data_IF_912838611069
#
_entry.id   IF_912838611069
#
_cell.length_a   1.000
_cell.length_b   1.000
_cell.length_c   1.000
_cell.angle_alpha   90.00
_cell.angle_beta   90.00
_cell.angle_gamma   90.00
#
_symmetry.space_group_name_H-M   'P 1'
#
loop_
_entity.id
_entity.type
_entity.pdbx_description
1 polymer ?
#
# COMPACT_ATOMS: atom_id res chain seq x y z
N UNK A 1 3.78 -4.35 -32.11
CA UNK A 1 2.70 -5.50 -31.46
C UNK A 1 1.69 -4.73 -31.19
N UNK A 2 1.10 -4.31 -32.18
CA UNK A 2 -0.36 -3.27 -31.83
C UNK A 2 -1.36 -4.40 -30.41
N UNK A 3 -1.42 -3.50 -28.91
CA UNK A 3 -1.76 -3.78 -28.45
C UNK A 3 -3.28 -3.93 -28.24
N UNK A 4 -4.22 -4.75 -28.01
CA UNK A 4 -5.85 -3.67 -28.07
C UNK A 4 -5.81 -2.39 -26.86
N UNK A 5 -4.90 -2.32 -26.06
CA UNK A 5 -4.67 -0.64 -25.20
C UNK A 5 -4.59 0.40 -25.95
N UNK A 6 -3.87 -0.17 -27.53
CA UNK A 6 -3.15 0.92 -28.08
C UNK A 6 -4.75 1.57 -29.04
N UNK A 7 -5.59 0.91 -29.15
CA UNK A 7 -6.34 1.63 -30.01
C UNK A 7 -7.99 2.06 -29.52
N UNK A 8 -7.73 1.76 -27.94
CA UNK A 8 -8.68 2.50 -26.84
C UNK A 8 -8.38 4.11 -26.70
N UNK A 9 -9.45 4.81 -27.24
CA UNK A 9 -9.18 6.71 -26.93
C UNK A 9 -10.08 6.74 -25.65
N UNK A 10 -9.62 7.43 -24.66
CA UNK A 10 -10.00 8.14 -23.32
C UNK A 10 -9.46 9.23 -23.45
N UNK A 11 -10.40 10.21 -23.62
CA UNK A 11 -10.23 11.59 -22.84
C UNK A 11 -11.20 12.57 -23.69
N UNK A 12 -11.49 13.77 -23.16
CA UNK A 12 -12.24 14.91 -23.93
C UNK A 12 -11.15 15.08 -25.01
N UNK A 13 -10.82 14.80 -26.03
CA UNK A 13 -9.86 15.22 -27.15
C UNK A 13 -9.85 14.48 -28.10
N UNK A 14 -10.34 12.95 -28.04
CA UNK A 14 -9.82 11.82 -28.94
C UNK A 14 -8.44 11.55 -28.79
N UNK A 15 -7.25 12.02 -27.90
CA UNK A 15 -6.42 11.31 -28.04
C UNK A 15 -6.27 9.79 -27.70
N UNK A 16 -5.22 8.82 -28.59
CA UNK A 16 -4.90 7.42 -27.62
C UNK A 16 -4.27 7.53 -26.43
N UNK A 17 -4.76 6.52 -26.09
CA UNK A 17 -4.17 5.62 -24.67
C UNK A 17 -2.71 5.79 -24.78
N UNK A 18 -1.75 5.68 -26.17
CA UNK A 18 -0.72 5.18 -26.26
C UNK A 18 0.10 6.51 -26.24
N UNK A 19 -0.74 7.92 -26.01
CA UNK A 19 -0.15 8.78 -25.92
C UNK A 19 0.05 9.41 -24.25
N UNK A 20 -0.80 8.63 -23.81
CA UNK A 20 -0.70 9.27 -22.22
C UNK A 20 0.15 8.83 -21.57
N UNK A 21 0.25 9.24 -20.10
CA UNK A 21 1.28 9.01 -19.31
C UNK A 21 1.49 7.46 -18.59
N UNK A 22 2.27 6.92 -18.20
CA UNK A 22 2.39 5.52 -18.11
C UNK A 22 1.41 5.48 -16.91
N UNK A 23 1.40 6.50 -15.60
CA UNK A 23 0.14 6.35 -14.66
C UNK A 23 -1.04 6.60 -15.08
N UNK A 24 -1.62 6.88 -16.34
CA UNK A 24 -2.55 7.08 -16.28
C UNK A 24 -3.04 5.67 -17.06
N UNK A 25 -1.94 5.38 -18.38
CA UNK A 25 -2.97 3.96 -18.84
C UNK A 25 -2.87 2.78 -17.68
N UNK A 26 -1.90 2.93 -16.52
CA UNK A 26 -1.59 1.77 -15.42
C UNK A 26 -2.75 1.64 -14.81
N UNK A 27 -3.51 3.08 -14.23
CA UNK A 27 -4.73 3.12 -13.80
C UNK A 27 -6.05 2.34 -13.94
N UNK A 28 -6.31 3.25 -15.77
CA UNK A 28 -6.83 2.87 -16.66
C UNK A 28 -7.13 0.75 -16.60
N UNK A 29 -6.03 0.31 -17.11
CA UNK A 29 -5.63 -0.82 -17.68
C UNK A 29 -6.36 -1.77 -15.67
N UNK A 30 -5.82 -1.44 -15.05
CA UNK A 30 -6.34 -1.99 -13.69
C UNK A 30 -7.42 -1.96 -13.47
N UNK A 31 -8.31 -0.83 -13.97
CA UNK A 31 -10.08 -0.59 -13.50
C UNK A 31 -10.60 -1.10 -14.30
N UNK A 32 -10.42 -1.19 -15.77
CA UNK A 32 -10.83 -2.15 -16.77
C UNK A 32 -10.49 -3.60 -16.30
N UNK A 33 -9.47 -4.21 -16.45
CA UNK A 33 -9.72 -5.83 -15.73
C UNK A 33 -10.05 -6.14 -14.60
N UNK A 34 -10.26 -5.29 -13.38
CA UNK A 34 -11.24 -5.39 -11.95
C UNK A 34 -12.40 -5.69 -12.61
N UNK A 35 -13.25 -4.49 -13.29
CA UNK A 35 -14.39 -4.11 -13.36
C UNK A 35 -15.15 -5.53 -14.36
N UNK A 36 -13.90 -5.67 -15.00
CA UNK A 36 -14.37 -7.32 -16.01
C UNK A 36 -14.76 -8.63 -15.23
N UNK A 37 -14.22 -8.19 -14.32
CA UNK A 37 -14.55 -9.62 -13.01
C UNK A 37 -15.73 -9.46 -12.59
N UNK A 38 -16.21 -8.46 -12.32
CA UNK A 38 -17.69 -7.68 -12.11
C UNK A 38 -18.69 -8.63 -12.92
N UNK A 39 -18.55 -9.16 -13.53
CA UNK A 39 -19.97 -9.31 -15.05
C UNK A 39 -20.14 -10.86 -15.31
N UNK A 40 -19.19 -11.60 -14.37
CA UNK A 40 -19.61 -13.06 -15.00
C UNK A 40 -20.29 -13.69 -13.85
N UNK A 41 -21.83 -14.36 -14.24
CA UNK A 41 -22.35 -14.84 -13.79
C UNK A 41 -21.97 -16.01 -13.66
N UNK A 42 -20.97 -16.52 -12.77
CA UNK A 42 -20.05 -18.23 -13.36
C UNK A 42 -20.72 -19.03 -11.65
N UNK A 43 -20.50 -20.00 -11.86
CA UNK A 43 -20.86 -20.80 -10.57
C UNK A 43 -19.60 -21.02 -9.77
N UNK A 44 -19.00 -19.57 -9.60
CA UNK A 44 -17.80 -19.62 -8.68
C UNK A 44 -17.53 -19.52 -7.34
N UNK A 45 -17.54 -20.26 -6.76
CA UNK A 45 -17.15 -19.93 -5.36
C UNK A 45 -16.03 -19.56 -4.90
N UNK A 46 -15.02 -18.99 -5.54
CA UNK A 46 -14.11 -17.78 -5.39
C UNK A 46 -13.07 -17.90 -6.27
N UNK A 47 -13.15 -15.83 -6.45
CA UNK A 47 -12.03 -15.56 -7.50
C UNK A 47 -10.88 -15.49 -6.83
N UNK A 48 -9.93 -15.36 -7.43
CA UNK A 48 -8.55 -15.02 -6.93
C UNK A 48 -8.06 -13.81 -7.82
N UNK A 49 -7.91 -12.38 -7.11
CA UNK A 49 -7.19 -11.56 -7.69
C UNK A 49 -5.84 -11.42 -7.29
N UNK A 50 -4.81 -11.22 -8.20
CA UNK A 50 -3.23 -10.90 -7.48
C UNK A 50 -2.96 -9.90 -8.60
N UNK A 51 -2.18 -9.08 -7.61
CA UNK A 51 -1.53 -7.62 -8.56
C UNK A 51 -0.33 -7.35 -7.90
N UNK A 52 0.27 -7.52 -8.78
CA UNK A 52 2.37 -6.96 -8.37
C UNK A 52 2.16 -5.44 -8.64
N UNK A 53 3.05 -4.57 -7.29
CA UNK A 53 2.97 -2.92 -7.49
C UNK A 53 1.68 -2.57 -8.01
N UNK A 54 0.80 -2.18 -7.45
CA UNK A 54 -0.53 -1.09 -8.30
C UNK A 54 -0.15 -0.31 -8.03
N UNK A 55 0.91 0.44 -6.98
CA UNK A 55 1.34 1.61 -7.17
C UNK A 55 2.40 2.32 -8.53
N UNK A 56 2.56 1.15 -9.41
CA UNK A 56 3.90 1.46 -10.05
C UNK A 56 3.51 2.43 -11.55
N UNK A 57 4.68 3.61 -11.49
CA UNK A 57 4.12 4.56 -12.00
C UNK A 57 3.23 5.78 -11.71
N UNK A 58 2.27 5.18 -10.55
CA UNK A 58 1.24 6.05 -10.28
C UNK A 58 1.58 7.35 -9.52
N UNK A 59 0.94 8.45 -9.66
CA UNK A 59 1.46 9.45 -8.60
C UNK A 59 0.23 9.57 -7.29
N UNK A 60 0.95 10.20 -6.07
CA UNK A 60 0.38 9.81 -5.30
C UNK A 60 -0.98 9.50 -5.08
N UNK A 61 -1.71 11.17 -5.89
CA UNK A 61 -3.05 10.91 -5.90
C UNK A 61 -3.68 9.87 -6.24
N UNK A 62 -3.19 9.18 -7.40
CA UNK A 62 -3.54 7.50 -7.88
C UNK A 62 -4.08 7.16 -7.11
N UNK A 63 -2.74 6.77 -6.43
CA UNK A 63 -2.39 5.82 -5.47
C UNK A 63 -3.38 5.71 -4.50
N UNK A 64 -3.60 7.05 -4.05
CA UNK A 64 -4.48 6.39 -2.96
C UNK A 64 -6.16 6.54 -3.39
N UNK A 65 -6.27 7.22 -5.32
CA UNK A 65 -7.70 6.67 -5.94
C UNK A 65 -7.59 5.13 -5.66
N UNK A 66 -6.77 4.16 -6.02
CA UNK A 66 -6.38 3.09 -6.25
C UNK A 66 -6.83 1.96 -5.27
N UNK A 67 -6.92 2.40 -4.10
CA UNK A 67 -6.26 1.75 -2.88
C UNK A 67 -8.00 1.95 -2.23
N UNK A 68 -8.28 3.06 -2.52
CA UNK A 68 -10.11 3.35 -2.69
C UNK A 68 -10.61 2.39 -3.31
N UNK A 69 -10.48 2.52 -4.46
CA UNK A 69 -11.24 1.56 -5.44
C UNK A 69 -11.07 0.03 -5.34
N UNK A 70 -9.95 -0.39 -4.99
CA UNK A 70 -9.94 -2.08 -4.11
C UNK A 70 -10.51 -2.19 -3.12
N UNK A 71 -10.47 -1.36 -2.10
CA UNK A 71 -11.65 -1.16 -1.10
C UNK A 71 -12.80 -1.22 -1.65
N UNK A 72 -13.46 -0.63 -2.01
CA UNK A 72 -14.47 -0.91 -2.35
C UNK A 72 -15.20 -1.71 -3.12
N UNK A 73 -13.92 -2.34 -3.82
CA UNK A 73 -14.35 -3.34 -4.78
C UNK A 73 -14.63 -4.68 -4.14
N UNK A 74 -13.50 -4.86 -2.90
CA UNK A 74 -13.40 -6.09 -2.34
C UNK A 74 -14.73 -6.60 -1.38
N UNK A 75 -15.36 -5.46 -0.84
CA UNK A 75 -16.14 -4.94 0.12
C UNK A 75 -17.51 -5.28 -0.61
N UNK A 76 -17.76 -4.97 -1.79
CA UNK A 76 -18.79 -5.27 -2.59
C UNK A 76 -18.70 -6.76 -2.96
N UNK A 77 -18.00 -7.11 -3.24
CA UNK A 77 -17.89 -8.86 -3.96
C UNK A 77 -17.04 -9.68 -2.83
N UNK A 78 -17.84 -10.20 -2.11
CA UNK A 78 -17.44 -11.05 -0.98
C UNK A 78 -16.62 -12.68 -1.79
N UNK A 79 -16.87 -13.04 -2.89
CA UNK A 79 -16.44 -14.16 -3.38
C UNK A 79 -15.21 -13.77 -4.44
N UNK A 80 -14.50 -12.35 -4.48
CA UNK A 80 -13.41 -12.10 -4.75
C UNK A 80 -12.37 -11.96 -3.60
N UNK A 81 -11.13 -12.81 -3.58
CA UNK A 81 -9.96 -12.44 -2.44
C UNK A 81 -9.06 -12.03 -3.44
N UNK A 82 -8.42 -10.87 -2.86
CA UNK A 82 -7.33 -10.01 -3.73
C UNK A 82 -6.39 -9.71 -2.47
N UNK A 83 -4.99 -10.08 -3.42
CA UNK A 83 -3.68 -10.24 -2.84
C UNK A 83 -2.97 -8.99 -3.74
N UNK A 84 -2.34 -8.19 -3.49
CA UNK A 84 -1.20 -7.33 -3.75
C UNK A 84 0.43 -7.44 -3.08
N UNK A 85 1.07 -7.18 -3.60
CA UNK A 85 2.51 -6.74 -2.97
C UNK A 85 2.72 -5.73 -3.26
N UNK A 86 3.09 -4.85 -2.49
CA UNK A 86 3.46 -3.07 -2.88
C UNK A 86 4.74 -3.05 -1.50
N UNK A 87 5.96 -1.49 -1.93
CA UNK A 87 6.43 -1.22 -1.55
C UNK A 87 6.14 0.36 -0.68
N UNK A 88 4.56 0.73 -1.06
CA UNK A 88 4.01 1.69 -0.94
C UNK A 88 3.48 1.89 0.80
N UNK A 89 3.70 2.38 1.66
CA UNK A 89 3.08 2.76 3.21
C UNK A 89 1.38 3.42 2.62
N UNK A 90 1.32 4.06 1.30
CA UNK A 90 -0.16 4.32 1.41
C UNK A 90 -1.57 3.16 1.20
N UNK A 91 -0.94 2.08 0.35
CA UNK A 91 -1.63 1.02 0.25
C UNK A 91 -2.01 0.16 1.57
N UNK A 92 -0.79 0.29 2.60
CA UNK A 92 -1.55 -0.40 3.70
C UNK A 92 -2.24 0.71 4.56
N UNK A 93 -2.16 1.94 4.68
CA UNK A 93 -2.46 2.58 6.04
C UNK A 93 -4.33 2.58 5.64
N UNK A 94 -5.10 2.15 4.95
CA UNK A 94 -6.16 1.96 4.51
C UNK A 94 -6.72 0.55 4.78
N UNK A 95 -5.76 -0.30 5.20
CA UNK A 95 -6.11 -1.72 5.48
C UNK A 95 -6.07 -1.90 6.67
N UNK A 96 -6.90 -3.08 7.19
CA UNK A 96 -6.40 -3.94 8.36
C UNK A 96 -4.96 -4.37 8.56
N UNK A 97 -4.87 -4.49 9.71
CA UNK A 97 -2.99 -4.51 9.68
C UNK A 97 -3.15 -6.04 9.65
N UNK A 98 -3.93 -6.81 10.08
CA UNK A 98 -3.87 -8.15 10.01
C UNK A 98 -3.94 -8.97 8.87
N UNK A 99 -4.73 -8.13 7.67
CA UNK A 99 -4.31 -8.85 6.64
C UNK A 99 -2.50 -8.34 5.93
N UNK A 100 -1.79 -7.97 6.26
CA UNK A 100 -0.46 -7.41 6.38
C UNK A 100 0.68 -8.42 6.38
N UNK A 101 1.04 -9.00 5.63
CA UNK A 101 2.20 -10.10 5.74
C UNK A 101 3.57 -9.41 5.47
N UNK A 102 4.65 -9.52 5.82
CA UNK A 102 5.86 -9.23 5.77
C UNK A 102 7.04 -10.02 5.09
N UNK A 103 7.39 -9.83 3.87
CA UNK A 103 8.30 -10.83 3.26
C UNK A 103 9.76 -10.12 3.62
N UNK A 104 10.57 -11.40 4.05
CA UNK A 104 12.08 -10.40 4.69
C UNK A 104 12.71 -11.89 4.52
N UNK A 105 13.70 -11.58 4.02
CA UNK A 105 14.62 -13.26 3.38
C UNK A 105 13.56 -14.24 3.44
N UNK A 106 13.13 -14.37 2.62
CA UNK A 106 12.16 -15.65 2.00
C UNK A 106 11.73 -15.57 3.33
N UNK A 107 11.37 -15.18 4.15
CA UNK A 107 10.27 -16.06 5.11
C UNK A 107 9.04 -14.76 5.36
N UNK A 108 8.02 -15.26 5.71
CA UNK A 108 6.90 -14.59 5.41
C UNK A 108 6.07 -14.05 7.44
N UNK A 109 6.14 -12.53 7.57
CA UNK A 109 5.62 -12.78 9.16
C UNK A 109 4.39 -11.95 9.21
N UNK A 110 3.41 -13.03 8.92
CA UNK A 110 2.03 -12.16 9.57
C UNK A 110 1.77 -11.48 11.36
N UNK A 111 1.45 -10.41 11.36
CA UNK A 111 1.22 -9.73 12.44
C UNK A 111 -0.27 -10.42 13.53
N UNK A 112 -1.00 -10.74 12.43
CA UNK A 112 -2.18 -11.72 13.36
C UNK A 112 -1.59 -12.59 14.37
N UNK A 113 -0.47 -13.23 13.99
CA UNK A 113 -0.15 -14.47 14.63
C UNK A 113 0.86 -13.78 15.96
N UNK A 114 1.24 -12.35 16.30
CA UNK A 114 2.42 -11.94 16.91
C UNK A 114 1.45 -11.00 17.92
N UNK A 115 0.06 -10.22 17.43
CA UNK A 115 -0.42 -9.39 18.09
C UNK A 115 -2.04 -9.08 18.46
N UNK A 116 -2.32 -8.62 19.49
CA UNK A 116 -4.04 -9.20 19.77
C UNK A 116 -4.55 -8.38 19.88
N UNK A 117 -5.86 -8.24 20.05
CA UNK A 117 -7.09 -7.86 19.39
C UNK A 117 -6.83 -6.00 19.50
N UNK A 118 -6.35 -6.03 21.09
CA UNK A 118 -6.29 -4.94 21.45
C UNK A 118 -5.42 -4.17 20.70
N UNK A 119 -4.06 -4.57 20.78
CA UNK A 119 -2.69 -3.90 20.05
C UNK A 119 -2.77 -3.35 18.33
N UNK A 120 -3.95 -4.16 17.82
CA UNK A 120 -4.53 -3.78 16.54
C UNK A 120 -5.49 -2.67 17.22
N UNK A 121 -6.35 -2.56 17.75
CA UNK A 121 -7.16 -1.44 17.77
C UNK A 121 -6.20 -0.07 18.20
N UNK A 122 -5.22 -0.50 19.38
CA UNK A 122 -4.22 0.77 19.34
C UNK A 122 -3.49 1.67 18.16
N UNK A 123 -3.10 0.31 16.94
CA UNK A 123 -2.45 1.12 15.78
C UNK A 123 -3.66 1.41 14.95
N UNK A 124 -4.55 0.86 14.92
CA UNK A 124 -5.73 1.73 14.16
C UNK A 124 -6.09 2.58 14.47
N UNK A 125 -5.95 3.33 15.96
CA UNK A 125 -6.75 4.10 16.44
C UNK A 125 -5.54 5.64 16.03
N UNK A 126 -4.41 5.68 15.96
CA UNK A 126 -2.72 6.27 15.65
C UNK A 126 -2.48 5.79 14.35
N UNK A 127 -2.92 5.87 13.24
CA UNK A 127 -2.00 5.98 12.31
C UNK A 127 -1.38 6.65 11.82
N UNK A 128 -0.15 6.52 12.48
CA UNK A 128 0.96 7.67 12.05
C UNK A 128 1.16 6.71 10.89
N UNK A 129 1.36 7.13 9.31
CA UNK A 129 2.10 6.84 8.06
C UNK A 129 3.55 6.48 8.47
N UNK A 130 4.42 7.01 9.68
CA UNK A 130 5.76 6.23 9.98
C UNK A 130 5.58 5.32 10.39
N UNK A 131 4.90 4.27 11.29
CA UNK A 131 4.92 3.66 11.71
C UNK A 131 5.24 2.51 10.86
N UNK A 132 4.30 2.89 9.29
CA UNK A 132 4.78 1.89 8.65
C UNK A 132 5.70 2.07 8.21
N UNK A 133 6.28 2.76 7.87
CA UNK A 133 7.91 3.08 7.48
C UNK A 133 9.06 1.55 8.17
N UNK A 134 8.40 1.40 9.39
CA UNK A 134 9.17 0.04 9.88
C UNK A 134 8.89 -0.81 8.53
N UNK A 135 7.87 -1.54 8.12
CA UNK A 135 8.34 -2.71 7.62
C UNK A 135 9.05 -2.70 6.37
N UNK A 136 9.63 -0.82 5.68
CA UNK A 136 10.46 -1.11 4.86
C UNK A 136 11.72 -0.77 5.29
N UNK A 137 11.93 -0.30 6.58
CA UNK A 137 13.46 -0.19 7.59
C UNK A 137 14.23 -1.29 7.95
N UNK A 138 15.69 -0.96 7.52
CA UNK A 138 16.10 -1.95 8.12
C UNK A 138 16.69 -1.82 9.40
N UNK A 139 16.81 -0.64 10.18
CA UNK A 139 17.36 -0.08 11.12
C UNK A 139 16.37 0.94 11.70
N UNK A 140 15.64 0.83 12.69
CA UNK A 140 14.64 1.75 13.70
C UNK A 140 15.14 2.66 14.86
N UNK A 141 14.85 3.88 15.11
CA UNK A 141 15.26 4.32 16.41
C UNK A 141 13.71 4.89 16.86
N UNK A 142 13.31 4.31 17.96
CA UNK A 142 12.24 4.93 18.38
C UNK A 142 12.47 6.05 19.43
N UNK A 143 11.73 6.98 18.69
CA UNK A 143 11.34 8.04 20.04
C UNK A 143 9.98 9.04 20.32
N UNK A 144 9.70 9.48 21.70
CA UNK A 144 8.49 9.62 22.28
C UNK A 144 8.56 11.31 21.98
N UNK A 145 9.19 12.21 22.09
CA UNK A 145 9.37 13.65 22.40
C UNK A 145 9.89 14.38 21.09
N UNK A 146 9.39 15.54 20.51
CA UNK A 146 9.91 16.30 19.48
C UNK A 146 11.36 16.47 19.81
N UNK A 147 12.07 16.81 20.76
CA UNK A 147 13.16 17.03 21.44
C UNK A 147 13.95 16.01 21.04
N UNK A 148 13.59 14.89 21.22
CA UNK A 148 14.52 13.71 21.07
C UNK A 148 14.88 13.68 19.18
N UNK A 149 13.86 14.06 18.59
CA UNK A 149 13.59 14.00 17.06
C UNK A 149 14.60 14.42 16.46
N UNK A 150 14.75 15.88 16.76
CA UNK A 150 15.66 16.82 16.35
C UNK A 150 16.97 16.27 17.13
N UNK A 151 17.10 15.77 18.08
CA UNK A 151 18.60 15.03 18.72
C UNK A 151 19.20 14.61 17.93
N UNK A 152 18.31 13.20 17.38
CA UNK A 152 18.67 12.34 16.83
C UNK A 152 19.05 12.50 15.36
N UNK A 153 17.70 12.90 14.71
CA UNK A 153 17.91 13.55 12.96
C UNK A 153 19.42 14.24 12.34
N UNK A 154 19.81 15.52 13.95
CA UNK A 154 20.63 16.32 13.57
C UNK A 154 22.16 15.45 13.83
N UNK A 155 22.12 14.61 14.44
CA UNK A 155 23.22 13.73 14.72
C UNK A 155 23.70 12.68 13.51
N UNK A 156 22.30 12.33 13.04
CA UNK A 156 22.34 11.41 12.35
C UNK A 156 23.21 12.11 10.87
N UNK A 157 22.55 13.37 10.69
CA UNK A 157 22.61 14.48 9.49
C UNK A 157 23.98 14.56 9.34
N UNK A 158 24.74 14.31 10.97
CA UNK A 158 26.34 14.91 11.13
C UNK A 158 27.17 13.93 10.66
N UNK A 159 26.81 12.35 10.38
CA UNK A 159 27.76 11.42 9.82
C UNK A 159 27.39 10.63 8.79
N UNK A 160 28.23 10.66 7.62
CA UNK A 160 27.71 9.87 6.28
C UNK A 160 27.24 8.75 6.90
N UNK A 161 27.92 7.57 7.71
CA UNK A 161 28.12 6.63 7.91
C UNK A 161 26.76 5.62 8.37
N UNK A 162 25.49 6.49 8.88
CA UNK A 162 24.34 6.66 9.27
C UNK A 162 23.35 6.27 8.58
N UNK A 163 23.53 6.19 7.35
CA UNK A 163 21.99 6.75 6.30
C UNK A 163 21.00 5.82 6.58
N UNK A 164 21.45 4.52 7.24
CA UNK A 164 20.29 3.55 6.87
C UNK A 164 19.34 3.34 7.97
N UNK A 165 19.39 4.49 8.49
CA UNK A 165 18.41 4.61 10.35
C UNK A 165 16.71 5.58 10.06
N UNK A 166 16.04 5.03 10.20
CA UNK A 166 14.66 5.11 10.04
C UNK A 166 14.37 5.99 11.32
N UNK A 167 14.03 6.68 11.67
CA UNK A 167 13.64 7.58 12.83
C UNK A 167 11.68 7.53 13.68
N UNK A 168 11.87 6.72 14.09
CA UNK A 168 10.19 6.71 14.10
C UNK A 168 9.55 7.51 15.56
N UNK A 169 8.37 8.51 16.00
CA UNK A 169 7.48 8.56 16.94
C UNK A 169 6.84 7.26 17.31
N UNK A 170 6.74 7.63 18.62
CA UNK A 170 5.81 6.28 19.36
C UNK A 170 5.18 7.31 20.62
N UNK A 171 4.30 7.62 20.70
CA UNK A 171 3.32 8.64 21.30
C UNK A 171 3.07 8.53 23.02
N UNK A 172 3.06 8.52 23.87
CA UNK A 172 2.53 8.87 25.01
C UNK A 172 1.36 8.06 25.20
N UNK A 173 1.13 6.90 25.37
CA UNK A 173 0.29 6.02 25.14
C UNK A 173 0.12 4.10 25.45
N UNK A 174 0.97 4.00 25.01
CA UNK A 174 1.36 2.09 25.37
C UNK A 174 1.93 2.07 26.30
N UNK A 175 0.63 1.42 27.21
CA UNK A 175 0.49 0.56 28.64
C UNK A 175 0.57 -0.51 27.71
N UNK A 176 1.27 -1.68 28.14
CA UNK A 176 1.05 -2.92 27.99
C UNK A 176 0.17 -3.28 29.83
#
# INVERSE_FOLDING_TARGET
MQSILSSVRLGYSEEELSMQGLGHRNLVLLFVLINLLLGKETDIALDVLTIEEPEAHLCINNTRLMVSFLKAFTDKNKTVQLFYSTHSTEFINKMNLKNVVVLHNGKAYSFADELEDEDFAYLAKNPNLDLFKLFFSKKCILFEEISEELLICSYIDSKETLSDIEVLSFHKGFKK
#
